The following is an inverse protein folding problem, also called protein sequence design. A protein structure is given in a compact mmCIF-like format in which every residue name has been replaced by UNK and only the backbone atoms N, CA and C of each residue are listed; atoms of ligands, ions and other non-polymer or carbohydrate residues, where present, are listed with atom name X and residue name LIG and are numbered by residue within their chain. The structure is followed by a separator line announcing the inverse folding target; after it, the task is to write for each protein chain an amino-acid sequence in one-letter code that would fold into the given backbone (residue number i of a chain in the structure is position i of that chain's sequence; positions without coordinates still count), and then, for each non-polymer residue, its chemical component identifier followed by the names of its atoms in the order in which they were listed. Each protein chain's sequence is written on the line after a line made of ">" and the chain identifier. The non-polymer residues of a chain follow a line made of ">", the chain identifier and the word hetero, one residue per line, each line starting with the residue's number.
data_IF_529197060563
#
_entry.id   IF_529197060563
#
_cell.length_a   1.000
_cell.length_b   1.000
_cell.length_c   1.000
_cell.angle_alpha   90.00
_cell.angle_beta   90.00
_cell.angle_gamma   90.00
#
_symmetry.space_group_name_H-M   'P 1'
#
loop_
_entity.id
_entity.type
_entity.pdbx_description
1 polymer ?
#
# COMPACT_ATOMS: atom_id res chain seq x y z
N UNK A 1 -28.73 -8.76 24.73
CA UNK A 1 -28.48 -8.48 23.18
C UNK A 1 -28.14 -7.12 22.98
N UNK A 2 -27.93 -6.08 24.01
CA UNK A 2 -27.69 -4.38 23.54
C UNK A 2 -25.67 -4.20 23.04
N UNK A 3 -25.19 -4.87 24.44
CA UNK A 3 -24.02 -4.69 24.45
C UNK A 3 -22.76 -5.16 23.56
N UNK A 4 -23.15 -5.83 22.85
CA UNK A 4 -22.43 -6.06 21.36
C UNK A 4 -22.42 -5.30 20.37
N UNK A 5 -23.46 -4.66 19.91
CA UNK A 5 -23.57 -3.41 18.96
C UNK A 5 -22.90 -2.55 19.32
N UNK A 6 -22.50 -2.14 20.88
CA UNK A 6 -21.86 -0.64 20.91
C UNK A 6 -20.11 -0.32 21.02
N UNK A 7 -20.07 -2.02 21.36
CA UNK A 7 -18.66 -2.63 20.94
C UNK A 7 -18.04 -2.85 19.35
N UNK A 8 -18.73 -3.21 18.78
CA UNK A 8 -18.62 -3.61 16.84
C UNK A 8 -18.22 -1.76 16.49
N UNK A 9 -19.20 -0.82 16.75
CA UNK A 9 -18.43 0.02 16.21
C UNK A 9 -17.45 1.00 16.70
N UNK A 10 -17.40 0.55 18.18
CA UNK A 10 -16.22 0.87 18.27
C UNK A 10 -14.65 0.56 18.01
N UNK A 11 -14.76 -1.03 17.39
CA UNK A 11 -14.02 -1.50 17.04
C UNK A 11 -13.69 -0.88 15.39
N UNK A 12 -15.21 -0.71 14.64
CA UNK A 12 -14.66 -0.26 13.21
C UNK A 12 -13.99 1.20 13.12
N UNK A 13 -14.51 1.70 14.48
CA UNK A 13 -14.23 3.33 13.96
C UNK A 13 -12.17 3.46 14.52
N UNK A 14 -11.92 2.51 14.98
CA UNK A 14 -10.73 2.41 15.41
C UNK A 14 -9.90 1.99 14.45
N UNK A 15 -10.58 0.93 13.63
CA UNK A 15 -9.40 0.22 12.67
C UNK A 15 -9.22 1.33 11.35
N UNK A 16 -10.67 1.83 11.41
CA UNK A 16 -10.76 3.18 10.30
C UNK A 16 -9.59 4.49 10.82
N UNK A 17 -9.30 4.32 12.34
CA UNK A 17 -8.57 5.57 12.51
C UNK A 17 -7.23 5.00 12.74
N UNK A 18 -6.67 3.67 12.77
CA UNK A 18 -5.29 3.15 12.81
C UNK A 18 -5.05 2.53 11.21
N UNK A 19 -5.88 2.99 10.24
CA UNK A 19 -5.73 1.97 9.01
C UNK A 19 -4.35 2.70 7.92
N UNK A 20 -4.09 4.18 8.23
CA UNK A 20 -2.60 4.49 8.50
C UNK A 20 -1.56 3.87 8.40
N UNK A 21 -1.37 3.52 10.21
CA UNK A 21 -0.51 2.84 10.40
C UNK A 21 -0.37 1.44 10.10
N UNK A 22 -1.68 0.58 9.65
CA UNK A 22 -2.04 -0.52 9.49
C UNK A 22 -1.27 -0.69 7.70
N UNK A 23 -1.53 0.13 6.83
CA UNK A 23 -0.74 0.56 5.73
C UNK A 23 0.64 0.59 6.10
N UNK A 24 1.21 1.74 6.34
CA UNK A 24 2.18 1.41 6.68
C UNK A 24 3.63 0.40 7.10
N UNK A 25 2.40 -0.17 8.17
CA UNK A 25 3.40 -1.78 9.07
C UNK A 25 3.14 -2.45 7.91
N UNK A 26 2.39 -2.09 7.05
CA UNK A 26 2.49 -3.59 5.76
C UNK A 26 3.71 -3.17 4.38
N UNK A 27 3.77 -2.16 4.36
CA UNK A 27 4.64 -1.69 3.47
C UNK A 27 5.83 -1.87 3.93
N UNK A 28 6.11 -1.52 5.69
CA UNK A 28 7.29 -1.66 5.86
C UNK A 28 8.10 -3.40 6.12
N UNK A 29 6.79 -4.09 6.63
CA UNK A 29 7.41 -5.27 6.86
C UNK A 29 7.53 -6.14 5.45
N UNK A 30 6.25 -5.97 4.23
CA UNK A 30 6.85 -6.27 3.13
C UNK A 30 8.45 -5.78 2.56
N UNK A 31 8.88 -4.70 2.96
CA UNK A 31 10.10 -4.06 2.53
C UNK A 31 11.21 -4.90 2.80
N UNK A 32 10.84 -5.38 4.40
CA UNK A 32 12.18 -6.44 5.17
C UNK A 32 11.78 -7.63 4.74
N UNK A 33 10.57 -8.18 4.57
CA UNK A 33 10.38 -10.03 4.35
C UNK A 33 10.44 -9.90 2.73
N UNK A 34 9.58 -9.23 2.11
CA UNK A 34 9.87 -9.77 0.51
C UNK A 34 10.91 -8.96 -0.66
N UNK A 35 11.74 -10.10 -1.26
CA UNK A 35 13.12 -9.63 -1.80
C UNK A 35 12.60 -8.90 -3.04
N UNK A 36 11.51 -9.64 -3.54
CA UNK A 36 11.03 -9.10 -5.20
C UNK A 36 9.88 -7.22 -5.03
N UNK A 37 9.14 -7.62 -3.93
CA UNK A 37 9.13 -6.20 -3.07
C UNK A 37 9.86 -5.21 -3.21
N UNK A 38 11.17 -5.43 -2.50
CA UNK A 38 11.57 -4.66 -2.08
C UNK A 38 12.87 -4.12 -3.46
N UNK A 39 12.68 -4.96 -4.01
CA UNK A 39 13.41 -4.96 -5.41
C UNK A 39 12.64 -3.79 -6.41
N UNK A 40 11.02 -4.13 -6.53
CA UNK A 40 10.36 -3.09 -7.10
C UNK A 40 10.38 -1.85 -6.41
N UNK A 41 10.31 -1.55 -5.69
CA UNK A 41 10.22 -0.02 -4.35
C UNK A 41 11.72 0.54 -5.08
N UNK A 42 12.85 -0.39 -4.79
CA UNK A 42 14.20 0.13 -4.93
C UNK A 42 14.53 0.95 -6.47
N UNK A 43 13.87 0.10 -7.61
CA UNK A 43 13.74 0.98 -8.64
C UNK A 43 13.14 1.70 -9.17
N UNK A 44 11.62 1.64 -8.32
CA UNK A 44 11.02 2.95 -8.55
C UNK A 44 11.72 3.95 -8.00
N UNK A 45 12.34 3.95 -6.71
CA UNK A 45 13.01 5.14 -6.58
C UNK A 45 14.82 5.79 -6.99
N UNK A 46 14.63 4.33 -7.79
CA UNK A 46 16.32 4.80 -8.72
C UNK A 46 15.76 5.29 -10.09
N UNK A 47 14.60 5.34 -10.85
CA UNK A 47 13.83 5.50 -11.39
C UNK A 47 13.69 6.93 -11.57
N UNK A 48 12.45 7.57 -10.27
CA UNK A 48 12.36 8.73 -9.75
C UNK A 48 13.83 10.21 -9.43
N UNK A 49 14.98 9.31 -9.02
CA UNK A 49 16.02 10.12 -8.84
C UNK A 49 16.98 10.47 -10.34
N UNK A 50 17.12 9.30 -11.05
CA UNK A 50 17.31 9.52 -12.80
C UNK A 50 16.98 10.21 -13.10
N UNK A 51 15.20 10.51 -13.42
CA UNK A 51 14.75 11.28 -14.37
C UNK A 51 13.69 12.28 -13.46
N UNK A 52 13.89 13.37 -13.19
CA UNK A 52 13.24 14.22 -12.42
C UNK A 52 11.85 14.81 -13.27
N UNK A 53 11.95 14.37 -14.47
CA UNK A 53 10.32 14.20 -14.88
C UNK A 53 9.52 13.58 -14.79
N UNK A 54 9.46 12.68 -13.95
CA UNK A 54 8.68 11.95 -13.11
C UNK A 54 7.72 12.42 -11.83
N UNK A 55 8.37 12.95 -10.94
CA UNK A 55 7.84 13.98 -10.35
C UNK A 55 6.99 15.09 -10.63
N UNK A 56 7.79 16.21 -11.86
CA UNK A 56 6.93 16.76 -12.60
C UNK A 56 5.71 16.31 -12.74
N UNK A 57 5.74 14.94 -13.21
CA UNK A 57 4.35 14.97 -13.64
C UNK A 57 3.71 14.40 -12.91
N UNK A 58 4.32 13.76 -11.83
CA UNK A 58 3.08 13.94 -10.46
C UNK A 58 2.43 14.73 -9.69
N UNK A 59 3.36 15.86 -9.37
CA UNK A 59 3.35 16.85 -8.48
C UNK A 59 3.31 18.62 -9.22
N UNK A 60 3.72 18.56 -10.60
CA UNK A 60 3.45 19.39 -11.44
C UNK A 60 1.94 19.97 -12.22
N UNK A 61 2.01 21.08 -12.24
CA UNK A 61 1.37 21.49 -13.37
C UNK A 61 1.11 21.85 -14.15
N UNK A 62 0.31 22.40 -15.40
CA UNK A 62 0.70 22.24 -17.03
C UNK A 62 0.77 21.47 -17.77
N UNK A 63 1.40 21.73 -19.02
CA UNK A 63 1.58 20.72 -20.14
C UNK A 63 3.32 20.45 -20.08
N UNK A 64 3.42 18.71 -19.84
CA UNK A 64 4.77 18.33 -20.47
C UNK A 64 5.05 17.56 -21.22
N UNK A 65 6.10 17.81 -22.23
CA UNK A 65 6.24 17.33 -23.28
C UNK A 65 7.53 16.32 -22.47
N UNK A 66 7.57 14.92 -23.34
CA UNK A 66 8.39 13.87 -23.34
C UNK A 66 9.33 13.36 -24.02
N UNK A 67 10.68 13.59 -23.97
CA UNK A 67 11.18 12.70 -24.68
C UNK A 67 11.16 11.41 -24.76
N UNK A 68 11.40 10.21 -25.66
CA UNK A 68 11.18 8.80 -25.62
C UNK A 68 11.82 8.07 -24.64
N UNK A 69 13.07 8.42 -23.97
CA UNK A 69 13.93 8.30 -22.68
C UNK A 69 12.57 8.28 -21.93
N UNK A 70 12.13 9.78 -21.64
CA UNK A 70 11.54 10.04 -20.49
C UNK A 70 9.94 9.36 -20.46
N UNK A 71 9.43 9.31 -21.77
CA UNK A 71 8.16 8.33 -21.61
C UNK A 71 8.37 6.73 -21.03
N UNK A 72 9.75 6.26 -21.65
CA UNK A 72 10.17 5.05 -21.06
C UNK A 72 10.25 4.95 -19.86
N UNK A 73 11.32 5.79 -19.41
CA UNK A 73 11.22 5.88 -17.65
C UNK A 73 9.90 5.52 -16.79
N UNK A 74 9.14 6.93 -17.78
CA UNK A 74 7.46 7.12 -16.89
C UNK A 74 6.28 5.77 -16.80
N UNK A 75 6.41 4.94 -17.85
CA UNK A 75 5.80 4.25 -18.37
C UNK A 75 6.38 3.15 -17.29
N UNK A 76 7.67 2.67 -17.29
CA UNK A 76 8.55 1.81 -16.33
C UNK A 76 7.84 1.95 -14.99
N UNK A 77 8.25 2.86 -14.64
CA UNK A 77 7.46 3.95 -13.06
C UNK A 77 6.64 3.25 -13.05
N UNK A 78 5.53 4.00 -13.70
CA UNK A 78 3.52 3.22 -13.46
C UNK A 78 3.42 1.89 -13.37
N UNK A 79 4.38 1.19 -14.39
CA UNK A 79 4.12 -0.08 -13.89
C UNK A 79 4.88 -0.75 -13.01
N UNK A 80 5.90 -0.11 -12.23
CA UNK A 80 6.50 -0.89 -10.99
C UNK A 80 5.85 -0.24 -9.61
N UNK A 81 4.80 0.73 -9.54
CA UNK A 81 3.31 1.47 -8.87
C UNK A 81 2.80 0.35 -8.83
N UNK A 82 1.75 -0.36 -9.87
CA UNK A 82 1.22 -0.98 -9.64
C UNK A 82 1.78 -2.53 -9.42
N UNK A 83 2.46 -2.95 -9.45
CA UNK A 83 3.07 -3.86 -8.96
C UNK A 83 3.03 -3.90 -7.35
N UNK A 84 3.62 -2.78 -7.15
CA UNK A 84 4.19 -2.59 -5.20
C UNK A 84 2.46 -2.42 -4.76
N UNK A 85 1.61 -1.57 -5.15
CA UNK A 85 0.28 -1.39 -4.69
C UNK A 85 -0.31 -2.63 -4.66
N UNK A 86 -0.03 -4.03 -5.90
CA UNK A 86 -0.92 -5.09 -5.89
C UNK A 86 -0.39 -6.12 -5.03
N UNK A 87 1.12 -6.07 -4.49
CA UNK A 87 1.66 -6.71 -3.60
C UNK A 87 1.17 -5.81 -2.16
N UNK A 88 0.60 -4.98 -1.67
CA UNK A 88 0.13 -4.52 -0.69
C UNK A 88 -0.74 -4.49 -0.15
N UNK A 89 -2.12 -4.72 -1.46
CA UNK A 89 -3.84 -4.69 -1.40
C UNK A 89 -3.29 -6.24 -1.11
N UNK A 90 -2.74 -6.91 -1.37
CA UNK A 90 -3.02 -8.80 -1.14
C UNK A 90 -2.61 -9.12 0.27
N UNK A 91 -1.56 -8.05 0.88
CA UNK A 91 -1.41 -8.42 2.11
C UNK A 91 -2.31 -7.81 3.25
N UNK A 92 -3.17 -6.50 2.70
CA UNK A 92 -3.90 -6.35 3.58
C UNK A 92 -5.14 -7.09 3.63
N UNK A 93 -5.69 -7.96 2.07
CA UNK A 93 -6.26 -8.65 2.71
C UNK A 93 -5.90 -9.80 3.30
N UNK A 94 -5.43 -10.32 3.28
CA UNK A 94 -4.38 -11.41 4.27
C UNK A 94 -4.84 -10.94 5.83
N UNK A 95 -4.35 -9.99 5.89
CA UNK A 95 -4.28 -9.42 7.42
C UNK A 95 -5.57 -9.35 7.57
N UNK A 96 -6.61 -8.93 7.08
CA UNK A 96 -8.07 -8.94 7.51
C UNK A 96 -8.89 -9.98 7.80
N UNK A 97 -8.34 -11.09 7.24
CA UNK A 97 -8.90 -12.31 7.13
C UNK A 97 -7.87 -13.16 8.30
N UNK A 98 -6.87 -12.70 8.67
CA UNK A 98 -6.21 -13.07 10.28
C UNK A 98 -6.38 -12.42 11.50
N UNK A 99 -6.79 -11.44 11.15
CA UNK A 99 -7.30 -10.43 12.03
C UNK A 99 -8.81 -11.05 12.60
N UNK A 100 -9.69 -10.93 11.58
CA UNK A 100 -11.43 -11.39 11.92
C UNK A 100 -11.32 -12.89 12.18
N UNK A 101 -10.13 -13.68 12.10
CA UNK A 101 -10.13 -14.89 12.53
C UNK A 101 -9.85 -14.85 13.93
N UNK A 102 -8.75 -14.51 14.18
CA UNK A 102 -8.19 -13.92 15.65
C UNK A 102 -9.22 -13.51 16.47
N UNK A 103 -10.00 -12.20 15.82
CA UNK A 103 -11.22 -12.11 17.15
C UNK A 103 -12.37 -12.95 16.63
N UNK A 104 -12.78 -13.90 16.29
CA UNK A 104 -13.86 -14.76 16.34
C UNK A 104 -13.67 -15.94 17.25
N UNK A 105 -11.93 -16.21 17.60
CA UNK A 105 -11.70 -16.86 18.04
C UNK A 105 -11.84 -16.32 20.08
N UNK A 106 -11.30 -15.20 20.18
CA UNK A 106 -11.34 -14.26 20.78
C UNK A 106 -13.03 -14.02 21.51
N UNK A 107 -14.00 -14.19 20.83
CA UNK A 107 -15.18 -13.45 21.40
C UNK A 107 -16.31 -15.39 21.97
N UNK A 108 -15.30 -16.23 21.25
CA UNK A 108 -15.99 -17.94 21.23
C UNK A 108 -16.75 -18.36 19.92
N UNK A 109 -16.89 -17.24 18.99
CA UNK A 109 -17.63 -17.75 17.89
C UNK A 109 -17.17 -18.94 16.76
N UNK A 110 -16.07 -19.43 17.35
CA UNK A 110 -15.48 -20.09 16.77
C UNK A 110 -14.36 -21.06 17.34
#
# INVERSE_FOLDING_TARGET
>A
MSENREDYYNLVNRIEDAFSEIDSDISTDLFHTDTEYAALRREADQLQQAHPVIERILEGAGAISLSEKEHAAFVRYTGLKVQTEEAERRQIYFRGHTDSFAYLKKIGAI
#
